data_IF_209388381295
#
_entry.id   IF_209388381295
#
_cell.length_a   1.000
_cell.length_b   1.000
_cell.length_c   1.000
_cell.angle_alpha   90.00
_cell.angle_beta   90.00
_cell.angle_gamma   90.00
#
_symmetry.space_group_name_H-M   'P 1'
#
loop_
_entity.id
_entity.type
_entity.pdbx_description
1 polymer ?
#
# COMPACT_ATOMS: atom_id res chain seq x y z
N UNK A 1 22.29 92.85 19.17
CA UNK A 1 21.59 92.06 18.55
C UNK A 1 22.69 90.34 18.43
N UNK A 2 22.37 89.52 19.07
CA UNK A 2 23.02 88.06 18.59
C UNK A 2 21.41 87.21 18.54
N UNK A 3 21.26 86.32 17.61
CA UNK A 3 20.73 85.32 17.35
C UNK A 3 21.07 84.48 17.85
N UNK A 4 20.32 83.76 18.83
CA UNK A 4 20.98 81.93 19.16
C UNK A 4 19.99 80.52 18.20
N UNK A 5 20.84 80.18 17.45
CA UNK A 5 20.37 79.23 17.04
C UNK A 5 20.37 77.88 17.78
N UNK A 6 19.52 77.14 18.25
CA UNK A 6 19.12 75.73 18.43
C UNK A 6 19.04 74.75 17.55
N UNK A 7 20.40 73.73 17.59
CA UNK A 7 20.32 72.40 17.16
C UNK A 7 19.33 71.33 18.03
N UNK A 8 18.48 71.13 16.94
CA UNK A 8 18.00 69.72 18.07
C UNK A 8 18.53 68.59 17.49
N UNK A 9 19.19 67.72 18.35
CA UNK A 9 20.05 66.22 17.50
C UNK A 9 18.61 65.14 17.76
N UNK A 10 18.37 64.79 17.23
CA UNK A 10 16.85 63.19 16.90
C UNK A 10 18.31 62.04 17.36
N UNK A 11 18.18 61.32 18.06
CA UNK A 11 18.24 60.33 18.57
C UNK A 11 17.27 59.64 17.93
N UNK A 12 17.61 58.42 16.83
CA UNK A 12 16.75 57.53 16.39
C UNK A 12 16.92 56.26 16.72
N UNK A 13 16.53 55.53 17.81
CA UNK A 13 17.06 54.91 18.10
C UNK A 13 16.12 53.45 17.53
N UNK A 14 17.53 52.60 16.94
CA UNK A 14 16.78 51.77 15.74
C UNK A 14 16.50 50.23 16.52
N UNK A 15 15.04 49.34 16.95
CA UNK A 15 15.33 48.81 17.38
C UNK A 15 14.90 47.44 16.75
N UNK A 16 16.24 46.76 16.84
CA UNK A 16 16.44 45.57 15.49
C UNK A 16 15.22 44.15 16.26
N UNK A 17 14.48 44.20 15.82
CA UNK A 17 13.45 43.11 16.24
C UNK A 17 13.85 41.62 15.16
N UNK A 18 14.79 41.16 16.35
CA UNK A 18 15.26 40.01 15.94
C UNK A 18 13.95 39.21 15.91
N UNK A 19 13.07 38.60 14.67
CA UNK A 19 12.33 37.68 14.48
C UNK A 19 13.32 36.09 13.92
N UNK A 20 13.02 35.47 15.49
CA UNK A 20 13.51 33.98 15.49
C UNK A 20 12.41 33.36 14.55
N UNK A 21 12.85 33.36 13.07
CA UNK A 21 12.50 32.14 12.16
C UNK A 21 13.21 30.55 13.20
N UNK A 22 12.12 30.13 12.53
CA UNK A 22 12.78 28.48 13.39
C UNK A 22 13.46 28.21 12.02
N UNK A 23 14.70 27.89 12.86
CA UNK A 23 15.73 27.36 11.57
C UNK A 23 14.60 25.78 11.37
N UNK A 24 14.78 25.52 10.21
CA UNK A 24 14.43 24.71 9.42
C UNK A 24 15.66 24.02 9.28
N UNK A 25 16.02 22.74 10.25
CA UNK A 25 17.22 22.08 9.83
C UNK A 25 17.45 21.76 8.09
N UNK A 26 18.49 22.47 7.35
CA UNK A 26 18.85 22.41 5.96
C UNK A 26 18.94 20.79 5.90
N UNK A 27 17.94 19.72 5.69
CA UNK A 27 18.26 18.37 5.23
C UNK A 27 19.21 18.55 4.07
N UNK A 28 19.80 17.70 4.82
CA UNK A 28 21.00 16.90 3.38
C UNK A 28 20.52 16.46 2.35
N UNK A 29 21.01 17.19 0.83
CA UNK A 29 20.27 16.22 0.13
C UNK A 29 19.67 15.07 -0.31
N UNK A 30 20.91 14.38 0.52
CA UNK A 30 21.05 12.71 0.31
C UNK A 30 20.34 11.87 1.65
N UNK A 31 19.68 12.70 2.06
CA UNK A 31 18.85 11.91 3.80
C UNK A 31 17.77 11.38 2.52
N UNK A 32 17.49 10.38 3.83
CA UNK A 32 16.75 9.38 3.57
C UNK A 32 15.32 10.37 3.42
N UNK A 33 15.27 11.25 4.62
CA UNK A 33 14.37 11.85 5.61
C UNK A 33 13.76 12.92 4.14
N UNK A 34 14.79 13.79 3.38
CA UNK A 34 14.62 14.28 2.06
C UNK A 34 13.87 14.00 0.89
N UNK A 35 14.40 12.91 0.85
CA UNK A 35 13.76 11.59 -0.18
C UNK A 35 12.45 11.54 0.50
N UNK A 36 11.87 11.05 1.21
CA UNK A 36 10.18 10.77 2.09
C UNK A 36 9.80 12.23 2.06
N UNK A 37 10.10 13.37 2.23
CA UNK A 37 9.80 15.25 1.51
C UNK A 37 9.57 15.09 0.50
N UNK A 38 10.68 14.70 -0.19
CA UNK A 38 10.30 15.20 -1.63
C UNK A 38 8.50 14.23 -2.44
N UNK A 39 8.42 12.91 -1.71
CA UNK A 39 7.70 12.06 -2.39
C UNK A 39 6.40 12.41 -1.69
N UNK A 40 6.27 12.94 -0.55
CA UNK A 40 5.09 13.32 0.12
C UNK A 40 4.52 14.76 -0.37
N UNK A 41 5.42 15.81 -0.91
CA UNK A 41 5.23 16.90 -1.35
C UNK A 41 4.51 16.64 -2.70
N UNK A 42 4.54 15.54 -3.70
CA UNK A 42 3.60 15.47 -4.98
C UNK A 42 2.58 15.13 -4.38
N UNK A 43 2.27 14.56 -3.42
CA UNK A 43 1.26 14.25 -2.88
C UNK A 43 0.54 12.76 -3.02
N UNK A 44 -0.88 12.59 -3.31
CA UNK A 44 -0.88 11.04 -3.19
C UNK A 44 -0.39 10.25 -4.17
N UNK A 45 0.13 9.60 -4.59
CA UNK A 45 1.09 9.00 -5.54
C UNK A 45 0.52 7.75 -6.13
N UNK A 46 -1.18 7.93 -6.63
CA UNK A 46 -1.84 7.02 -7.19
C UNK A 46 -1.33 6.49 -8.30
N UNK A 47 -1.09 5.29 -9.28
CA UNK A 47 -0.92 5.10 -10.28
C UNK A 47 -1.73 5.30 -11.94
N UNK A 48 -0.91 6.17 -12.22
CA UNK A 48 -1.28 6.91 -13.86
C UNK A 48 -1.75 8.23 -13.60
N UNK A 49 -1.47 8.85 -12.23
CA UNK A 49 -1.63 10.39 -12.01
C UNK A 49 0.00 11.16 -12.28
N UNK A 50 -0.55 12.07 -12.51
CA UNK A 50 0.58 13.07 -12.15
C UNK A 50 1.69 12.99 -10.93
N UNK A 51 0.94 12.89 -9.99
CA UNK A 51 1.73 12.90 -8.57
C UNK A 51 2.68 11.06 -8.59
N UNK A 52 2.36 10.31 -9.35
CA UNK A 52 3.10 8.97 -9.49
C UNK A 52 4.08 9.56 -10.49
N UNK A 53 3.69 9.94 -11.60
CA UNK A 53 4.95 10.22 -12.39
C UNK A 53 5.75 11.39 -12.21
N UNK A 54 5.30 12.15 -11.09
CA UNK A 54 6.68 12.86 -10.64
C UNK A 54 7.67 12.22 -9.30
N UNK A 55 7.01 11.77 -8.74
CA UNK A 55 7.68 10.15 -7.91
C UNK A 55 9.12 9.92 -9.03
N UNK A 56 7.77 8.83 -9.78
CA UNK A 56 9.44 8.18 -10.83
C UNK A 56 10.48 8.49 -11.71
N UNK A 57 10.02 9.94 -11.66
CA UNK A 57 10.95 10.82 -12.24
C UNK A 57 12.03 11.10 -11.47
N UNK A 58 11.30 11.84 -10.04
CA UNK A 58 12.47 11.95 -9.17
C UNK A 58 13.11 10.67 -9.04
N UNK A 59 12.78 9.17 -8.58
CA UNK A 59 13.65 8.08 -8.10
C UNK A 59 14.32 7.75 -9.25
N UNK A 60 14.32 8.05 -10.65
CA UNK A 60 14.85 7.69 -11.45
C UNK A 60 16.33 8.78 -11.43
N UNK A 61 16.20 10.09 -11.49
CA UNK A 61 16.74 10.95 -11.24
C UNK A 61 18.00 10.84 -10.21
N UNK A 62 17.69 10.20 -8.99
CA UNK A 62 18.31 10.04 -8.03
C UNK A 62 19.41 9.09 -7.84
N UNK A 63 18.75 7.91 -8.15
CA UNK A 63 19.46 6.90 -9.19
C UNK A 63 20.43 6.78 -9.64
N UNK A 64 20.30 7.74 -11.11
CA UNK A 64 21.25 8.28 -11.61
C UNK A 64 22.29 8.96 -11.59
N UNK A 65 22.23 10.18 -10.27
CA UNK A 65 23.34 10.38 -9.29
C UNK A 65 23.86 10.12 -8.33
N UNK A 66 23.40 8.83 -8.13
CA UNK A 66 24.21 7.91 -7.23
C UNK A 66 24.67 6.92 -7.88
N UNK A 67 24.65 7.09 -9.52
CA UNK A 67 25.64 6.31 -10.57
C UNK A 67 25.39 4.80 -10.96
N UNK A 68 23.47 4.80 -10.85
CA UNK A 68 23.15 4.00 -11.76
C UNK A 68 22.61 4.17 -12.78
N UNK A 69 22.21 2.76 -13.80
CA UNK A 69 21.09 3.15 -15.16
C UNK A 69 20.09 3.33 -14.25
N UNK A 70 19.11 3.70 -15.09
CA UNK A 70 17.74 3.19 -14.61
C UNK A 70 16.68 2.80 -15.80
N UNK A 71 16.11 1.79 -15.33
CA UNK A 71 15.01 1.27 -16.25
C UNK A 71 13.41 1.74 -15.88
N UNK A 72 12.60 1.58 -16.63
CA UNK A 72 11.07 2.20 -16.27
C UNK A 72 10.69 0.29 -17.31
N UNK A 73 9.86 0.13 -16.60
CA UNK A 73 9.63 -1.43 -16.55
C UNK A 73 7.47 -1.37 -16.62
N UNK A 74 7.22 -1.06 -17.85
CA UNK A 74 5.24 -0.86 -17.53
C UNK A 74 4.47 -2.18 -17.44
N UNK A 75 3.62 -1.95 -17.00
CA UNK A 75 1.95 -3.02 -16.55
C UNK A 75 1.05 -2.57 -16.67
N UNK A 76 0.40 -2.99 -17.41
CA UNK A 76 -0.81 -2.37 -16.96
C UNK A 76 -2.07 -3.45 -16.67
N UNK A 77 -3.10 -2.75 -16.10
CA UNK A 77 -4.02 -3.69 -15.37
C UNK A 77 -5.21 -2.85 -14.68
N UNK A 78 -6.67 -3.63 -15.11
CA UNK A 78 -7.59 -3.35 -14.41
C UNK A 78 -7.77 -2.92 -12.97
N UNK A 79 -8.07 -1.50 -12.97
CA UNK A 79 -8.53 -0.74 -11.86
C UNK A 79 -9.95 -1.01 -11.42
N UNK A 80 -10.66 -1.51 -10.34
CA UNK A 80 -11.45 -1.02 -10.04
C UNK A 80 -11.78 0.05 -9.15
N UNK A 81 -12.48 0.68 -9.36
CA UNK A 81 -13.25 1.97 -8.05
C UNK A 81 -14.62 1.73 -7.92
N UNK A 82 -14.78 1.88 -7.10
CA UNK A 82 -16.55 2.29 -6.31
C UNK A 82 -16.69 3.77 -5.97
N UNK A 83 -17.56 3.93 -6.43
CA UNK A 83 -17.58 5.53 -7.21
C UNK A 83 -19.11 6.16 -5.87
N UNK A 84 -19.33 5.00 -5.02
CA UNK A 84 -20.28 5.61 -3.86
C UNK A 84 -21.35 4.56 -4.22
N UNK A 85 -21.61 3.27 -3.37
CA UNK A 85 -22.31 2.12 -4.31
C UNK A 85 -23.21 2.14 -2.52
N UNK A 86 -24.53 1.92 -2.65
CA UNK A 86 -25.52 1.96 -1.43
C UNK A 86 -26.52 0.66 -1.52
N UNK A 87 -26.88 0.47 -0.81
CA UNK A 87 -28.55 -0.12 -0.55
C UNK A 87 -29.50 0.90 0.25
N UNK A 88 -30.49 1.10 -0.46
CA UNK A 88 -31.88 2.22 0.15
C UNK A 88 -33.15 1.30 0.67
N UNK A 89 -33.62 1.44 1.63
CA UNK A 89 -34.56 0.74 2.31
C UNK A 89 -35.21 1.91 2.89
N UNK A 90 -36.46 1.74 1.91
CA UNK A 90 -37.58 3.37 2.14
C UNK A 90 -36.95 4.57 1.52
N UNK A 91 -36.44 5.47 2.64
CA UNK A 91 -35.99 6.79 2.17
C UNK A 91 -34.23 6.39 2.72
N UNK A 92 -34.17 5.81 3.07
CA UNK A 92 -32.82 5.53 3.96
C UNK A 92 -31.59 4.97 3.17
N UNK A 93 -30.52 5.58 2.42
CA UNK A 93 -29.51 5.00 2.02
C UNK A 93 -28.87 4.81 3.44
N UNK A 94 -28.49 2.99 3.05
CA UNK A 94 -27.07 2.90 3.52
C UNK A 94 -26.05 2.49 2.49
N UNK A 95 -24.63 3.58 3.10
CA UNK A 95 -23.43 3.65 2.62
C UNK A 95 -23.15 2.07 2.59
N UNK A 96 -22.72 1.62 1.69
CA UNK A 96 -21.57 0.47 1.51
C UNK A 96 -20.75 0.50 0.48
N UNK A 97 -20.18 -1.26 -0.10
CA UNK A 97 -18.81 -0.80 -0.76
C UNK A 97 -19.07 -2.17 -1.75
N UNK A 98 -18.92 -1.73 -3.29
CA UNK A 98 -18.95 -2.79 -4.04
C UNK A 98 -17.95 -3.43 -3.49
N UNK A 99 -18.13 -5.15 -4.02
CA UNK A 99 -16.90 -6.07 -3.53
C UNK A 99 -16.16 -5.66 -5.15
N UNK A 100 -14.79 -6.11 -4.96
CA UNK A 100 -13.73 -6.07 -6.22
C UNK A 100 -14.40 -6.96 -6.84
N UNK A 101 -14.08 -6.47 -8.57
CA UNK A 101 -15.53 -7.26 -9.47
C UNK A 101 -16.75 -7.61 -9.22
N UNK A 102 -17.08 -6.80 -8.59
CA UNK A 102 -18.46 -6.75 -8.88
C UNK A 102 -19.19 -6.35 -10.07
N UNK A 103 -20.24 -6.70 -10.85
CA UNK A 103 -20.73 -6.03 -11.84
C UNK A 103 -21.41 -4.48 -11.72
N UNK A 104 -21.30 -3.67 -12.57
CA UNK A 104 -22.34 -2.29 -12.61
C UNK A 104 -23.71 -2.73 -12.14
N UNK A 105 -24.39 -2.42 -11.40
CA UNK A 105 -25.84 -2.48 -11.36
C UNK A 105 -26.80 -1.89 -10.47
N UNK A 106 -27.83 -1.41 -11.05
CA UNK A 106 -29.07 -0.63 -10.13
C UNK A 106 -30.32 -1.39 -10.16
N UNK A 107 -31.12 -1.42 -9.18
CA UNK A 107 -32.63 -2.40 -8.99
C UNK A 107 -32.86 -2.34 -8.15
N UNK A 108 -33.92 -2.35 -7.81
CA UNK A 108 -35.11 -2.44 -6.84
C UNK A 108 -35.75 -3.40 -6.77
N UNK A 109 -35.74 -4.37 -5.49
CA UNK A 109 -36.49 -5.72 -5.27
C UNK A 109 -36.30 -6.03 -4.00
N UNK A 110 -37.61 -6.93 -3.64
CA UNK A 110 -37.38 -7.26 -2.18
C UNK A 110 -36.04 -7.93 -1.56
N UNK A 111 -35.67 -7.12 -0.41
CA UNK A 111 -34.34 -7.66 0.30
C UNK A 111 -35.16 -9.43 1.28
N UNK A 112 -34.67 -10.06 0.80
CA UNK A 112 -34.77 -11.31 1.29
C UNK A 112 -33.31 -11.60 2.14
N UNK A 113 -33.31 -12.36 3.52
CA UNK A 113 -32.75 -12.64 4.61
C UNK A 113 -32.45 -13.93 4.06
N UNK A 114 -31.31 -14.44 3.65
CA UNK A 114 -30.63 -15.80 3.28
C UNK A 114 -30.00 -16.51 4.80
N UNK A 115 -30.78 -17.33 5.49
CA UNK A 115 -29.82 -18.17 6.77
C UNK A 115 -28.29 -18.07 6.60
N UNK A 116 -27.57 -18.32 7.58
CA UNK A 116 -26.12 -18.00 7.77
C UNK A 116 -25.56 -17.29 6.71
N UNK A 117 -24.67 -18.04 6.22
CA UNK A 117 -23.57 -17.71 5.64
C UNK A 117 -23.60 -17.59 3.69
N UNK A 118 -24.88 -18.33 3.23
CA UNK A 118 -25.32 -18.40 2.26
C UNK A 118 -24.66 -19.87 1.56
N UNK A 119 -24.33 -20.25 1.53
CA UNK A 119 -24.56 -22.17 1.41
C UNK A 119 -25.36 -22.15 0.59
N UNK A 120 -25.46 -23.29 -0.49
CA UNK A 120 -26.34 -23.58 -1.47
C UNK A 120 -27.48 -24.23 -0.37
N UNK A 121 -27.50 -24.75 0.44
CA UNK A 121 -28.43 -25.35 1.67
C UNK A 121 -29.11 -23.96 2.80
N UNK A 122 -28.06 -22.82 2.40
CA UNK A 122 -29.25 -21.46 3.20
C UNK A 122 -30.19 -21.19 2.01
N UNK A 123 -29.19 -20.94 1.21
CA UNK A 123 -30.86 -20.52 -0.05
C UNK A 123 -31.66 -21.18 -0.51
N UNK A 124 -31.53 -23.04 -0.48
CA UNK A 124 -32.83 -23.85 -0.54
C UNK A 124 -33.47 -23.48 0.39
N UNK A 125 -33.54 -22.65 1.80
CA UNK A 125 -34.46 -22.43 3.14
C UNK A 125 -35.35 -21.16 2.56
N UNK A 126 -34.93 -20.59 1.87
CA UNK A 126 -36.12 -19.41 1.12
C UNK A 126 -35.60 -18.97 0.02
N UNK A 127 -37.02 -18.48 -0.47
CA UNK A 127 -37.32 -18.18 -2.21
C UNK A 127 -36.60 -16.77 -2.12
N UNK A 128 -35.52 -16.62 -2.91
CA UNK A 128 -34.89 -14.98 -3.49
C UNK A 128 -35.07 -15.02 -5.04
N UNK A 129 -35.51 -16.06 -5.22
CA UNK A 129 -36.15 -15.35 -6.95
C UNK A 129 -36.52 -14.35 -7.19
N UNK A 130 -35.62 -12.95 -8.33
CA UNK A 130 -36.13 -11.91 -8.45
C UNK A 130 -35.71 -10.61 -7.07
N UNK A 131 -35.23 -11.65 -6.03
CA UNK A 131 -35.16 -10.63 -4.80
C UNK A 131 -33.34 -10.31 -4.87
N UNK A 132 -33.36 -9.44 -4.09
CA UNK A 132 -31.75 -9.15 -3.50
C UNK A 132 -31.43 -9.58 -1.97
N UNK A 133 -30.83 -10.81 -2.32
CA UNK A 133 -30.34 -11.81 -1.24
C UNK A 133 -29.42 -10.89 -0.04
N UNK A 134 -29.62 -10.97 1.47
CA UNK A 134 -28.83 -10.59 2.20
C UNK A 134 -28.26 -11.68 3.12
N UNK A 135 -26.65 -11.88 3.39
CA UNK A 135 -26.40 -12.88 3.63
C UNK A 135 -25.39 -12.43 5.02
N UNK A 136 -24.90 -13.29 5.99
CA UNK A 136 -23.53 -12.93 6.70
C UNK A 136 -22.15 -12.97 6.14
N UNK A 137 -21.08 -12.22 6.52
CA UNK A 137 -19.69 -12.59 5.95
C UNK A 137 -19.50 -14.24 6.85
N UNK A 138 -18.18 -15.07 6.59
CA UNK A 138 -17.61 -15.72 7.42
C UNK A 138 -17.70 -16.96 6.17
N UNK A 139 -16.83 -17.98 6.32
CA UNK A 139 -16.70 -19.68 6.52
C UNK A 139 -16.82 -19.51 4.78
N UNK A 140 -17.43 -19.32 4.19
CA UNK A 140 -17.43 -19.66 2.16
C UNK A 140 -17.03 -18.20 1.99
N UNK A 141 -16.02 -18.26 0.41
CA UNK A 141 -15.59 -17.01 -0.23
C UNK A 141 -16.89 -16.45 -0.90
N UNK A 142 -16.44 -15.42 -0.80
CA UNK A 142 -17.59 -14.05 -1.48
C UNK A 142 -17.92 -14.62 -2.77
N UNK A 143 -16.92 -15.06 -4.00
CA UNK A 143 -17.50 -15.64 -4.91
C UNK A 143 -18.14 -16.64 -4.83
N UNK A 144 -18.23 -17.83 -3.79
CA UNK A 144 -18.83 -18.73 -3.59
C UNK A 144 -20.57 -18.52 -2.66
N UNK A 145 -20.60 -17.30 -2.31
CA UNK A 145 -21.89 -16.43 -1.82
C UNK A 145 -22.82 -16.36 -3.04
N UNK A 146 -21.65 -15.70 -3.91
CA UNK A 146 -22.50 -14.61 -4.97
C UNK A 146 -22.77 -15.45 -5.95
N UNK A 147 -22.34 -16.66 -6.56
CA UNK A 147 -22.58 -17.73 -7.52
C UNK A 147 -23.67 -18.71 -6.64
N UNK A 148 -24.19 -18.67 -5.25
CA UNK A 148 -25.21 -19.03 -4.63
C UNK A 148 -25.81 -18.30 -5.18
N UNK A 149 -25.91 -17.37 -4.63
CA UNK A 149 -27.18 -16.45 -4.82
C UNK A 149 -27.59 -16.37 -6.20
N UNK A 150 -27.18 -16.27 -6.85
CA UNK A 150 -27.54 -15.92 -8.83
C UNK A 150 -28.26 -17.19 -9.10
N UNK A 151 -27.32 -18.78 -8.74
CA UNK A 151 -27.29 -20.09 -9.00
C UNK A 151 -29.21 -19.64 -8.22
N UNK A 152 -29.59 -19.48 -6.85
CA UNK A 152 -30.79 -19.64 -6.66
C UNK A 152 -31.96 -18.17 -7.11
N UNK A 153 -31.64 -17.86 -8.06
CA UNK A 153 -32.49 -16.60 -8.96
C UNK A 153 -32.37 -15.32 -8.00
N UNK A 154 -31.59 -15.15 -7.28
CA UNK A 154 -31.36 -13.68 -6.92
C UNK A 154 -30.70 -12.60 -7.88
N UNK A 155 -31.55 -11.40 -7.88
CA UNK A 155 -30.92 -10.54 -8.90
C UNK A 155 -30.01 -9.47 -8.22
N UNK A 156 -29.38 -9.48 -7.11
CA UNK A 156 -28.63 -8.62 -6.38
C UNK A 156 -27.98 -9.53 -5.23
N UNK A 157 -27.21 -9.24 -4.06
CA UNK A 157 -26.26 -9.72 -3.35
C UNK A 157 -26.01 -8.96 -2.53
N UNK A 158 -26.31 -8.95 -0.93
CA UNK A 158 -25.56 -7.71 -0.07
C UNK A 158 -24.64 -8.69 0.88
N UNK A 159 -23.60 -8.29 1.27
CA UNK A 159 -22.83 -9.28 2.16
C UNK A 159 -22.78 -8.22 3.74
N UNK A 160 -23.22 -9.06 4.53
CA UNK A 160 -23.15 -7.59 6.08
C UNK A 160 -21.99 -8.25 6.60
N UNK A 161 -20.45 -7.57 6.69
CA UNK A 161 -19.51 -7.84 7.59
C UNK A 161 -19.70 -8.39 9.28
N UNK A 162 -18.79 -9.24 9.89
CA UNK A 162 -19.01 -9.48 10.99
C UNK A 162 -18.51 -8.88 12.40
N UNK A 163 -18.20 -7.67 12.09
CA UNK A 163 -17.61 -6.43 12.81
C UNK A 163 -17.98 -5.37 12.67
N UNK A 164 -18.03 -3.98 12.98
CA UNK A 164 -18.15 -2.53 12.87
C UNK A 164 -18.00 -1.94 11.29
N UNK A 165 -16.74 -2.49 11.01
CA UNK A 165 -15.87 -1.55 9.95
C UNK A 165 -16.47 -2.05 8.64
N UNK A 166 -16.34 -0.82 7.69
CA UNK A 166 -16.55 -1.42 6.06
C UNK A 166 -16.25 -2.98 5.81
N UNK A 167 -16.79 -3.37 4.77
CA UNK A 167 -16.39 -4.56 3.96
C UNK A 167 -15.58 -4.58 3.21
N UNK A 168 -14.28 -4.71 2.99
CA UNK A 168 -13.40 -4.61 2.00
C UNK A 168 -13.67 -6.52 1.76
N UNK A 169 -13.10 -6.81 0.15
CA UNK A 169 -13.14 -7.93 -0.62
C UNK A 169 -13.36 -7.76 -1.96
N UNK A 170 -12.64 -8.96 -2.29
CA UNK A 170 -12.75 -9.14 -3.84
C UNK A 170 -13.65 -10.70 -3.87
N UNK A 171 -14.35 -10.95 -5.08
CA UNK A 171 -15.29 -11.94 -5.52
C UNK A 171 -14.06 -13.15 -6.33
N UNK A 172 -12.86 -12.50 -6.99
CA UNK A 172 -11.81 -13.07 -7.55
C UNK A 172 -12.26 -14.07 -8.27
N UNK A 173 -13.38 -13.54 -9.59
CA UNK A 173 -13.99 -14.15 -9.96
C UNK A 173 -15.14 -13.57 -10.77
N UNK A 174 -15.85 -14.19 -11.83
CA UNK A 174 -17.21 -13.39 -12.48
C UNK A 174 -18.22 -14.11 -11.86
N UNK A 175 -19.33 -13.17 -12.03
CA UNK A 175 -20.61 -12.90 -11.21
C UNK A 175 -21.68 -12.16 -12.23
N UNK A 176 -22.79 -12.48 -12.17
CA UNK A 176 -23.43 -12.11 -12.74
C UNK A 176 -24.76 -11.32 -12.25
N UNK A 177 -24.45 -11.05 -10.70
CA UNK A 177 -25.10 -9.81 -10.27
C UNK A 177 -24.25 -8.94 -9.43
N UNK A 178 -25.21 -7.63 -9.14
CA UNK A 178 -24.37 -6.71 -8.24
C UNK A 178 -24.40 -7.38 -7.17
N UNK A 179 -22.77 -7.18 -5.71
CA UNK A 179 -22.72 -7.03 -4.84
C UNK A 179 -21.99 -6.14 -3.79
N UNK A 180 -22.69 -5.90 -3.02
CA UNK A 180 -22.34 -5.04 -2.02
C UNK A 180 -22.28 -5.49 -0.61
N UNK A 181 -20.81 -5.10 -0.17
CA UNK A 181 -20.66 -5.26 1.22
C UNK A 181 -21.13 -4.10 2.12
N UNK A 182 -22.17 -4.25 3.11
CA UNK A 182 -22.04 -3.27 4.29
C UNK A 182 -21.28 -3.62 5.91
N UNK A 183 -21.41 -3.14 6.66
CA UNK A 183 -20.49 -2.98 7.73
C UNK A 183 -21.87 -3.52 8.77
N UNK A 184 -21.27 -4.23 9.94
CA UNK A 184 -21.92 -5.28 10.37
C UNK A 184 -22.81 -4.16 11.30
N UNK A 185 -22.31 -2.75 11.63
CA UNK A 185 -23.09 -1.72 12.10
C UNK A 185 -24.68 -1.24 11.49
N UNK A 186 -24.20 -1.57 9.87
CA UNK A 186 -25.73 -1.40 9.47
C UNK A 186 -26.32 -2.38 8.77
N UNK A 187 -25.86 -3.98 8.68
CA UNK A 187 -26.34 -4.41 8.04
C UNK A 187 -27.37 -5.78 8.88
N UNK A 188 -26.33 -5.65 10.49
CA UNK A 188 -26.75 -6.58 11.53
C UNK A 188 -28.42 -6.41 11.86
N UNK A 189 -29.08 -4.95 11.82
CA UNK A 189 -30.47 -4.66 11.84
C UNK A 189 -31.43 -5.78 10.43
N UNK A 190 -30.90 -5.28 9.26
CA UNK A 190 -31.38 -6.17 8.45
C UNK A 190 -31.63 -7.61 8.60
N UNK A 191 -30.22 -8.22 9.26
CA UNK A 191 -30.58 -9.97 8.98
C UNK A 191 -31.16 -10.47 10.00
N UNK A 192 -31.79 -9.29 10.87
CA UNK A 192 -32.42 -9.90 12.01
C UNK A 192 -34.14 -9.35 11.65
N UNK A 193 -34.65 -9.22 10.88
CA UNK A 193 -36.03 -8.52 10.20
C UNK A 193 -36.60 -9.79 9.88
N UNK A 194 -38.23 -9.56 10.18
CA UNK A 194 -38.91 -10.57 10.05
C UNK A 194 -39.20 -10.87 8.78
N UNK A 195 -39.00 -12.23 8.20
CA UNK A 195 -38.76 -12.54 6.84
C UNK A 195 -40.13 -12.80 6.05
N UNK A 196 -41.57 -12.59 7.27
CA UNK A 196 -42.62 -12.56 6.32
C UNK A 196 -43.15 -11.53 5.34
N UNK A 197 -42.67 -10.70 5.16
CA UNK A 197 -42.63 -9.38 4.50
C UNK A 197 -41.54 -8.72 4.33
N UNK A 198 -40.58 -8.77 3.50
CA UNK A 198 -39.50 -8.66 3.37
C UNK A 198 -39.15 -7.19 2.19
N UNK A 199 -38.51 -5.84 2.79
CA UNK A 199 -38.69 -4.82 2.70
C UNK A 199 -38.85 -4.57 1.06
N UNK A 200 -38.95 -3.97 0.59
CA UNK A 200 -38.65 -3.27 -1.12
C UNK A 200 -37.21 -2.77 -0.76
N UNK A 201 -36.37 -2.93 -1.40
CA UNK A 201 -34.51 -2.00 -1.49
C UNK A 201 -34.34 -1.81 -2.73
N UNK A 202 -33.53 -0.97 -3.23
CA UNK A 202 -32.88 -0.15 -4.22
C UNK A 202 -31.72 -0.67 -3.70
N UNK A 203 -30.96 -1.66 -4.31
CA UNK A 203 -29.45 -1.84 -4.53
C UNK A 203 -28.50 -1.00 -5.72
N UNK A 204 -27.73 0.03 -5.36
CA UNK A 204 -26.93 1.03 -6.65
C UNK A 204 -25.99 0.00 -6.15
N UNK A 205 -24.78 -0.92 -7.05
CA UNK A 205 -23.30 -1.15 -7.17
C UNK A 205 -23.03 -0.02 -8.28
N UNK A 206 -22.24 0.71 -8.01
CA UNK A 206 -21.70 1.86 -8.86
C UNK A 206 -20.39 2.04 -8.87
N UNK A 207 -19.81 1.53 -9.86
CA UNK A 207 -18.36 1.03 -9.59
C UNK A 207 -17.67 1.10 -11.60
N UNK A 208 -16.47 1.52 -11.60
CA UNK A 208 -15.96 2.07 -12.55
C UNK A 208 -14.75 0.68 -12.55
N UNK A 209 -14.40 0.15 -14.28
CA UNK A 209 -13.27 -0.37 -13.95
C UNK A 209 -12.62 0.10 -15.33
N UNK A 210 -11.32 0.74 -15.14
CA UNK A 210 -10.54 1.55 -15.75
C UNK A 210 -9.07 0.50 -16.46
N UNK A 211 -8.44 0.38 -17.43
CA UNK A 211 -6.86 0.01 -17.45
C UNK A 211 -6.29 1.18 -17.18
N UNK A 212 -4.98 0.66 -16.31
CA UNK A 212 -4.07 1.74 -15.27
C UNK A 212 -2.89 1.32 -15.84
N UNK A 213 -1.98 2.04 -16.31
CA UNK A 213 -0.66 1.62 -16.70
C UNK A 213 0.19 1.99 -15.62
N UNK A 214 0.93 1.20 -14.64
CA UNK A 214 1.47 1.35 -13.60
C UNK A 214 3.12 1.06 -14.64
N UNK A 215 4.13 1.65 -13.58
CA UNK A 215 5.75 1.59 -13.89
C UNK A 215 6.66 1.52 -12.80
N UNK A 216 7.20 0.24 -13.33
CA UNK A 216 8.03 0.24 -11.61
C UNK A 216 9.61 0.76 -12.25
N UNK A 217 10.00 1.28 -11.43
CA UNK A 217 11.63 1.73 -11.72
C UNK A 217 12.69 0.78 -10.98
N UNK A 218 13.60 0.62 -11.94
CA UNK A 218 14.35 -0.24 -12.13
C UNK A 218 15.63 0.71 -12.09
N UNK A 219 16.54 -0.10 -10.63
CA UNK A 219 18.24 0.79 -11.08
C UNK A 219 18.89 -0.09 -10.51
N UNK A 220 20.02 -0.43 -11.23
CA UNK A 220 21.38 -1.08 -11.30
C UNK A 220 22.65 -0.52 -12.01
N UNK A 221 23.69 -1.09 -11.56
CA UNK A 221 24.84 -0.67 -12.19
C UNK A 221 24.74 -1.62 -13.66
N UNK A 222 25.75 -0.92 -14.59
CA UNK A 222 25.46 -1.07 -15.93
C UNK A 222 25.98 -2.48 -16.44
N UNK A 223 26.79 -2.78 -15.74
CA UNK A 223 27.05 -4.36 -16.02
C UNK A 223 26.53 -5.75 -15.08
N UNK A 224 25.23 -5.48 -14.40
CA UNK A 224 25.24 -6.05 -13.65
C UNK A 224 23.20 -6.54 -14.49
N UNK A 225 23.48 -7.84 -14.73
CA UNK A 225 21.89 -8.01 -15.94
C UNK A 225 21.47 -8.84 -14.97
N UNK A 226 21.82 -9.53 -14.09
CA UNK A 226 21.42 -10.62 -13.16
C UNK A 226 21.98 -10.41 -11.98
N UNK A 227 21.30 -10.12 -10.81
CA UNK A 227 21.39 -10.14 -9.69
C UNK A 227 21.27 -11.12 -9.04
N UNK A 228 22.17 -10.92 -7.38
CA UNK A 228 22.06 -12.28 -6.70
C UNK A 228 20.88 -11.51 -5.44
N UNK A 229 20.72 -10.55 -5.29
CA UNK A 229 20.35 -8.90 -4.26
C UNK A 229 19.03 -8.26 -4.76
N UNK A 230 17.84 -8.30 -4.21
CA UNK A 230 16.99 -7.49 -4.72
C UNK A 230 16.65 -6.50 -3.48
N UNK A 231 16.62 -4.99 -3.63
CA UNK A 231 15.67 -4.38 -2.52
C UNK A 231 14.45 -4.17 -3.20
N UNK A 232 13.57 -4.16 -2.07
CA UNK A 232 12.70 -3.24 -3.09
C UNK A 232 11.62 -2.56 -2.07
N UNK A 233 10.85 -1.95 -2.49
CA UNK A 233 9.03 -0.78 -1.28
C UNK A 233 9.05 -0.29 -2.67
N UNK A 234 7.14 -0.14 -2.50
CA UNK A 234 6.25 0.63 -3.61
C UNK A 234 6.30 1.66 -3.27
N UNK A 235 5.87 2.84 -3.96
CA UNK A 235 6.10 4.17 -4.23
C UNK A 235 4.71 4.80 -4.31
N UNK A 236 4.09 4.26 -4.67
CA UNK A 236 2.64 4.79 -4.52
C UNK A 236 2.36 4.81 -3.58
N UNK A 237 1.04 5.30 -3.43
CA UNK A 237 -0.11 5.22 -1.93
C UNK A 237 -1.60 5.77 -2.62
N UNK A 238 -2.33 5.30 -1.63
CA UNK A 238 -3.84 5.26 -1.64
C UNK A 238 -4.29 6.79 -2.08
N UNK A 239 -5.68 6.97 -2.68
CA UNK A 239 -5.90 8.19 -2.63
C UNK A 239 -6.54 8.81 -1.46
N UNK A 240 -6.02 10.14 -1.27
CA UNK A 240 -5.90 10.57 -0.01
C UNK A 240 -5.03 11.21 0.96
N UNK A 241 -3.98 9.73 0.82
CA UNK A 241 -2.65 9.77 1.40
C UNK A 241 -1.40 10.28 1.05
N UNK A 242 -1.13 11.04 1.49
CA UNK A 242 0.43 11.25 1.04
C UNK A 242 0.95 10.71 1.24
N UNK A 243 1.17 9.62 1.74
CA UNK A 243 1.96 7.94 2.39
C UNK A 243 3.39 8.21 2.04
N UNK A 244 3.47 8.79 3.76
CA UNK A 244 4.70 9.59 4.19
C UNK A 244 5.35 8.05 4.55
N UNK A 245 4.57 7.12 5.87
CA UNK A 245 4.69 6.16 6.30
C UNK A 245 4.73 4.94 5.07
N UNK A 246 3.27 4.89 4.51
CA UNK A 246 3.01 3.91 3.47
C UNK A 246 3.30 4.38 2.14
N UNK A 247 4.57 4.39 1.62
CA UNK A 247 5.17 3.67 1.54
C UNK A 247 6.35 4.41 0.88
N UNK A 248 6.49 5.84 1.34
CA UNK A 248 7.75 6.58 0.86
C UNK A 248 8.99 6.41 1.53
N UNK A 249 8.82 6.08 3.18
CA UNK A 249 9.61 5.66 3.91
C UNK A 249 10.24 4.81 3.30
N UNK A 250 9.86 3.42 2.53
CA UNK A 250 11.05 1.89 2.76
C UNK A 250 11.31 2.50 1.30
N UNK A 251 10.93 3.49 0.18
CA UNK A 251 11.11 3.60 -0.98
C UNK A 251 12.57 4.33 -0.59
N UNK A 252 12.22 5.48 0.20
CA UNK A 252 13.67 6.30 0.46
C UNK A 252 14.74 5.38 1.05
N UNK A 253 14.48 4.05 2.03
CA UNK A 253 15.63 3.33 2.89
C UNK A 253 16.34 2.26 1.45
N UNK A 254 15.23 2.21 0.74
CA UNK A 254 15.75 1.59 -0.76
C UNK A 254 16.65 2.25 -1.57
N UNK A 255 16.41 3.62 -1.42
CA UNK A 255 17.28 4.44 -2.20
C UNK A 255 18.87 4.82 -1.02
N UNK A 256 18.53 4.82 -0.13
CA UNK A 256 19.53 5.38 0.78
C UNK A 256 20.52 4.26 0.76
N UNK A 257 20.40 2.81 0.52
CA UNK A 257 21.01 1.67 0.40
C UNK A 257 21.72 1.70 -0.79
N UNK A 258 20.78 1.90 -1.83
CA UNK A 258 21.94 2.13 -3.44
C UNK A 258 22.97 3.42 -2.99
N UNK A 259 22.38 4.06 -2.50
CA UNK A 259 23.42 5.25 -1.82
C UNK A 259 24.74 4.94 -1.51
N UNK A 260 24.65 4.33 -0.29
CA UNK A 260 25.36 3.56 0.67
C UNK A 260 26.38 2.17 -0.16
N UNK A 261 25.82 1.54 -0.83
CA UNK A 261 26.68 0.19 -1.54
C UNK A 261 27.03 1.06 -2.72
N UNK A 262 26.86 1.95 -3.47
CA UNK A 262 27.48 2.43 -4.74
C UNK A 262 28.81 1.63 -4.73
N UNK A 263 29.97 2.05 -4.36
CA UNK A 263 31.43 2.31 -4.72
C UNK A 263 31.79 0.92 -3.36
N UNK A 264 30.85 0.19 -3.22
CA UNK A 264 31.27 -1.54 -2.99
C UNK A 264 31.23 -2.67 -3.73
N UNK A 265 31.67 -3.98 -3.36
CA UNK A 265 31.29 -5.18 -4.27
C UNK A 265 29.86 -5.95 -4.26
N UNK A 266 29.12 -5.72 -3.15
CA UNK A 266 27.64 -5.39 -3.16
C UNK A 266 26.95 -4.72 -4.02
N UNK A 267 27.24 -3.83 -4.63
CA UNK A 267 26.75 -3.05 -5.91
C UNK A 267 26.37 -3.27 -7.20
N UNK A 268 27.43 -4.48 -6.75
CA UNK A 268 27.89 -5.67 -8.24
C UNK A 268 27.04 -6.58 -8.45
N UNK A 269 25.80 -6.66 -7.33
CA UNK A 269 25.40 -8.06 -7.32
C UNK A 269 23.38 -7.26 -6.67
N UNK A 270 23.60 -6.33 -6.90
CA UNK A 270 22.77 -5.71 -6.15
C UNK A 270 21.39 -4.95 -7.67
N UNK A 271 20.25 -5.45 -7.08
CA UNK A 271 19.23 -4.14 -8.03
C UNK A 271 18.47 -3.72 -7.23
N UNK A 272 17.90 -2.37 -7.39
CA UNK A 272 16.76 -1.67 -6.42
C UNK A 272 15.55 -1.55 -7.12
N UNK A 273 14.64 -1.82 -6.94
CA UNK A 273 13.43 -1.29 -7.50
C UNK A 273 12.33 -0.64 -6.56
N UNK A 274 11.68 0.15 -7.21
CA UNK A 274 10.75 0.76 -6.57
C UNK A 274 9.25 0.40 -7.66
N UNK A 275 8.50 -0.39 -6.55
CA UNK A 275 7.48 -1.08 -7.35
C UNK A 275 5.93 0.17 -7.60
N UNK A 276 5.00 0.24 -8.15
CA UNK A 276 4.07 0.69 -8.68
C UNK A 276 3.10 -0.07 -8.73
N UNK A 277 1.97 0.37 -7.66
CA UNK A 277 0.67 -0.22 -8.37
C UNK A 277 0.09 -1.57 -6.77
N UNK A 278 1.12 -1.21 -5.79
CA UNK A 278 1.17 -1.92 -4.78
C UNK A 278 -0.52 -2.03 -3.93
N UNK A 279 -0.58 -1.22 -3.70
CA UNK A 279 -2.12 -0.54 -3.00
C UNK A 279 -2.88 -0.95 -3.88
N UNK A 280 -2.79 -1.37 -4.99
CA UNK A 280 -4.04 -1.82 -5.66
C UNK A 280 -3.38 -3.36 -5.82
N UNK A 281 -3.00 -4.12 -4.93
CA UNK A 281 -3.01 -5.81 -4.70
C UNK A 281 -1.33 -5.98 -6.01
N UNK A 282 -0.40 -5.28 -5.29
CA UNK A 282 0.97 -6.07 -4.93
C UNK A 282 1.31 -5.91 -7.16
N UNK A 283 0.68 -5.01 -7.76
CA UNK A 283 0.74 -5.04 -9.33
C UNK A 283 2.03 -5.09 -10.25
N UNK A 284 2.95 -4.04 -9.61
CA UNK A 284 3.58 -4.31 -9.72
C UNK A 284 4.58 -4.84 -10.04
N UNK A 285 5.50 -5.79 -8.06
CA UNK A 285 6.23 -7.20 -8.12
C UNK A 285 5.53 -7.87 -8.74
N UNK A 286 4.10 -7.99 -8.41
CA UNK A 286 3.65 -9.15 -9.72
C UNK A 286 3.99 -9.50 -10.98
N UNK A 287 3.94 -7.60 -11.80
CA UNK A 287 4.14 -7.74 -12.95
C UNK A 287 5.98 -8.43 -13.33
N UNK A 288 6.54 -7.65 -12.07
CA UNK A 288 8.02 -7.74 -12.22
C UNK A 288 8.70 -9.30 -12.54
N UNK A 289 7.75 -10.01 -11.39
CA UNK A 289 8.13 -11.33 -11.46
C UNK A 289 7.77 -12.05 -12.47
N UNK A 290 6.41 -11.99 -12.98
CA UNK A 290 6.21 -12.38 -14.15
C UNK A 290 7.14 -12.47 -15.35
N UNK A 291 7.39 -11.19 -15.53
CA UNK A 291 8.52 -10.79 -16.61
C UNK A 291 10.35 -11.24 -16.57
N UNK A 292 10.21 -11.49 -15.47
CA UNK A 292 11.85 -11.80 -14.93
C UNK A 292 11.71 -13.12 -15.54
N UNK A 293 10.78 -13.89 -15.31
CA UNK A 293 11.52 -15.37 -15.67
C UNK A 293 11.87 -16.38 -14.84
N UNK A 294 11.55 -17.68 -14.86
CA UNK A 294 12.35 -18.78 -13.38
C UNK A 294 13.65 -18.67 -13.28
N UNK A 295 14.56 -18.25 -14.42
CA UNK A 295 15.85 -18.84 -14.80
C UNK A 295 16.38 -17.30 -13.65
N UNK A 296 15.96 -16.04 -14.05
CA UNK A 296 16.27 -14.87 -13.40
C UNK A 296 16.12 -14.89 -11.79
N UNK A 297 14.56 -15.47 -11.36
CA UNK A 297 14.33 -15.48 -9.96
C UNK A 297 15.19 -16.55 -9.17
N UNK A 298 15.51 -17.28 -9.93
CA UNK A 298 16.41 -18.66 -9.23
C UNK A 298 17.66 -18.29 -8.76
N UNK A 299 18.26 -17.44 -9.72
CA UNK A 299 19.59 -16.59 -8.96
C UNK A 299 19.60 -15.91 -7.91
N UNK A 300 18.59 -15.52 -7.82
CA UNK A 300 18.62 -14.21 -6.32
C UNK A 300 18.43 -15.09 -5.19
N UNK A 301 18.99 -14.63 -4.56
CA UNK A 301 19.43 -15.15 -2.79
C UNK A 301 18.68 -14.69 -1.88
N UNK A 302 18.73 -13.59 -2.25
CA UNK A 302 17.42 -12.62 -1.35
C UNK A 302 17.08 -10.92 -1.89
N UNK A 303 15.83 -10.88 -1.83
CA UNK A 303 14.87 -10.06 -1.63
C UNK A 303 14.50 -9.33 -0.75
N UNK A 304 15.10 -8.00 0.22
CA UNK A 304 14.79 -7.32 0.76
C UNK A 304 13.18 -6.48 0.59
N UNK A 305 12.10 -6.52 0.89
CA UNK A 305 11.34 -5.39 0.91
C UNK A 305 11.31 -4.77 2.09
N UNK A 306 10.96 -2.98 2.06
CA UNK A 306 10.67 -2.39 2.81
C UNK A 306 9.36 -1.55 3.36
N UNK A 307 8.35 -1.66 3.40
CA UNK A 307 7.59 -1.09 4.01
C UNK A 307 6.74 -0.67 5.02
N UNK A 308 6.49 0.51 5.30
CA UNK A 308 6.23 1.15 6.71
C UNK A 308 7.10 0.61 8.00
N UNK A 309 8.05 1.90 7.58
CA UNK A 309 9.29 1.56 8.12
C UNK A 309 9.52 2.89 8.98
N UNK A 310 9.15 3.74 8.83
CA UNK A 310 8.95 5.36 9.30
C UNK A 310 8.61 5.82 10.69
N UNK A 311 7.43 4.82 11.31
CA UNK A 311 6.96 5.32 12.45
C UNK A 311 7.26 3.90 13.44
N UNK A 312 6.73 3.96 14.50
CA UNK A 312 6.95 2.77 15.37
C UNK A 312 8.24 2.46 15.67
N UNK A 313 8.98 2.42 17.37
CA UNK A 313 10.55 2.12 17.41
C UNK A 313 10.90 0.38 17.53
N UNK A 314 9.63 -0.25 17.00
CA UNK A 314 10.09 -1.71 17.20
C UNK A 314 10.30 -1.79 15.51
N UNK A 315 11.62 -2.76 15.21
CA UNK A 315 11.47 -3.12 13.88
C UNK A 315 10.95 -4.58 14.07
N UNK A 316 10.21 -5.10 13.30
CA UNK A 316 9.60 -6.64 12.66
C UNK A 316 10.63 -6.88 11.60
N UNK A 317 10.67 -8.21 11.37
CA UNK A 317 10.82 -8.59 9.92
C UNK A 317 10.27 -9.80 10.18
N UNK A 318 9.84 -10.42 9.09
CA UNK A 318 9.44 -11.54 8.44
C UNK A 318 9.82 -12.31 7.02
N UNK A 319 9.56 -13.48 6.73
CA UNK A 319 10.17 -13.75 5.84
C UNK A 319 10.76 -15.16 5.69
N UNK A 320 12.30 -15.16 4.96
CA UNK A 320 12.75 -16.50 5.44
C UNK A 320 13.53 -16.58 6.64
N UNK A 321 13.39 -17.91 7.13
CA UNK A 321 14.22 -17.94 8.29
C UNK A 321 15.52 -17.59 8.90
N UNK A 322 16.20 -18.28 7.35
CA UNK A 322 17.91 -17.56 7.11
C UNK A 322 18.61 -16.29 7.31
N UNK A 323 17.38 -15.73 6.49
CA UNK A 323 17.62 -14.53 6.67
C UNK A 323 17.21 -13.53 7.64
N UNK A 324 15.74 -14.19 8.60
CA UNK A 324 15.47 -13.28 9.50
C UNK A 324 16.46 -13.21 10.59
N UNK A 325 17.18 -14.56 10.76
CA UNK A 325 17.72 -15.02 11.89
C UNK A 325 18.93 -14.08 11.66
N UNK A 326 19.66 -13.71 10.28
CA UNK A 326 21.14 -12.89 10.34
C UNK A 326 20.29 -11.48 10.67
N UNK A 327 19.20 -10.65 10.59
CA UNK A 327 18.31 -9.49 10.84
C UNK A 327 18.30 -9.79 12.26
N UNK A 328 18.24 -10.58 13.32
CA UNK A 328 18.26 -10.74 14.79
C UNK A 328 19.50 -10.61 14.87
N UNK A 329 20.96 -11.38 14.29
CA UNK A 329 22.14 -11.20 14.71
C UNK A 329 22.74 -10.08 14.31
N UNK A 330 22.07 -8.71 13.43
CA UNK A 330 22.45 -7.77 13.02
C UNK A 330 21.91 -6.44 14.17
N UNK A 331 21.25 -7.04 15.00
CA UNK A 331 20.29 -6.21 15.62
C UNK A 331 19.46 -6.95 16.62
N UNK A 332 19.80 -7.70 18.02
CA UNK A 332 19.38 -7.99 18.46
C UNK A 332 17.98 -7.72 19.28
N UNK A 333 17.37 -6.67 18.95
CA UNK A 333 16.31 -5.70 19.15
C UNK A 333 15.41 -5.65 18.10
N UNK A 334 15.57 -6.79 17.07
CA UNK A 334 14.88 -7.15 15.74
C UNK A 334 13.77 -8.18 15.97
N UNK A 335 12.61 -7.84 16.08
CA UNK A 335 11.49 -9.08 16.40
C UNK A 335 11.27 -9.68 15.06
N UNK A 336 11.02 -10.94 14.99
CA UNK A 336 10.25 -11.61 14.20
C UNK A 336 8.77 -12.10 13.62
N UNK A 337 7.76 -11.39 13.20
CA UNK A 337 6.09 -11.82 12.91
C UNK A 337 6.36 -13.13 12.09
N UNK A 338 5.64 -13.23 12.00
CA UNK A 338 4.74 -14.52 11.32
C UNK A 338 4.15 -13.78 9.97
N UNK A 339 5.28 -13.48 9.00
CA UNK A 339 4.79 -12.84 7.73
C UNK A 339 3.40 -14.10 6.55
N UNK A 340 2.36 -12.81 6.67
CA UNK A 340 1.03 -13.18 5.65
C UNK A 340 1.23 -12.68 4.42
N UNK A 341 1.98 -11.98 3.65
CA UNK A 341 2.06 -12.16 2.45
C UNK A 341 1.10 -10.21 2.42
N UNK A 342 1.76 -9.39 3.35
CA UNK A 342 1.44 -8.05 3.57
C UNK A 342 1.62 -7.03 2.46
N UNK A 343 2.74 -7.38 1.72
CA UNK A 343 3.36 -6.60 1.21
C UNK A 343 4.28 -7.21 -0.24
N UNK A 344 4.99 -6.41 -1.40
CA UNK A 344 5.49 -6.88 -2.55
C UNK A 344 6.24 -7.76 -2.44
N UNK A 345 6.99 -8.35 -1.46
CA UNK A 345 7.94 -9.63 -0.95
C UNK A 345 7.42 -10.79 -1.63
N UNK A 346 5.87 -10.80 -1.26
CA UNK A 346 5.09 -11.85 -1.05
C UNK A 346 4.81 -12.47 -2.74
N UNK A 347 4.46 -11.38 -3.77
CA UNK A 347 5.14 -12.10 -5.01
C UNK A 347 6.44 -12.89 -5.40
N UNK A 348 7.69 -12.57 -4.54
CA UNK A 348 8.75 -13.31 -4.72
C UNK A 348 8.21 -14.14 -3.91
N UNK A 349 8.13 -14.47 -3.05
CA UNK A 349 8.02 -15.63 -1.90
C UNK A 349 7.25 -16.54 -2.78
N UNK A 350 6.27 -16.58 -3.38
CA UNK A 350 5.30 -16.94 -4.02
C UNK A 350 5.92 -17.83 -4.93
N UNK A 351 7.15 -17.61 -5.55
CA UNK A 351 7.81 -17.80 -6.65
C UNK A 351 9.29 -18.19 -6.21
N UNK A 352 9.20 -18.73 -4.89
CA UNK A 352 10.21 -19.55 -4.13
C UNK A 352 11.83 -18.39 -4.14
N UNK A 353 11.63 -17.15 -4.53
CA UNK A 353 12.67 -16.54 -4.15
C UNK A 353 12.64 -16.72 -2.66
N UNK A 354 13.85 -16.61 -1.98
CA UNK A 354 14.45 -15.57 -0.53
C UNK A 354 14.04 -14.52 -0.17
N UNK A 355 13.04 -14.16 1.07
CA UNK A 355 12.76 -12.83 0.97
C UNK A 355 12.66 -12.85 2.47
N UNK A 356 13.16 -10.99 2.78
CA UNK A 356 13.22 -10.68 3.85
C UNK A 356 12.23 -9.60 3.98
N UNK A 357 11.13 -9.25 4.78
CA UNK A 357 10.78 -8.11 4.87
C UNK A 357 10.92 -7.25 6.12
N UNK A 358 11.24 -5.83 6.20
CA UNK A 358 11.26 -4.92 7.05
C UNK A 358 9.86 -4.34 7.38
N UNK A 359 9.35 -4.05 8.33
CA UNK A 359 8.04 -3.17 8.48
C UNK A 359 7.94 -2.73 10.24
N UNK A 360 7.79 -2.03 10.47
CA UNK A 360 7.63 -1.16 12.22
C UNK A 360 6.12 -1.24 12.08
N UNK A 361 4.90 -1.95 11.93
CA UNK A 361 3.70 -2.05 12.18
C UNK A 361 2.89 -0.57 12.01
N UNK A 362 1.73 -1.28 12.07
CA UNK A 362 0.57 -0.26 11.75
C UNK A 362 0.39 1.10 12.38
N UNK A 363 0.46 2.32 11.81
CA UNK A 363 0.09 3.21 13.28
C UNK A 363 -1.28 4.37 12.46
N UNK A 364 -1.56 4.89 13.10
CA UNK A 364 -3.04 5.31 13.36
C UNK A 364 -3.30 6.09 12.20
N UNK A 365 -2.33 7.04 11.49
CA UNK A 365 -2.35 7.46 10.32
C UNK A 365 -2.27 6.85 8.70
N UNK A 366 -2.42 5.32 9.25
CA UNK A 366 -2.13 4.47 7.98
C UNK A 366 -3.50 4.67 6.76
N UNK A 367 -2.94 5.04 5.64
CA UNK A 367 -3.84 5.26 4.59
C UNK A 367 -5.35 6.66 4.74
N UNK A 368 -4.86 7.64 5.65
CA UNK A 368 -5.12 8.65 5.86
C UNK A 368 -4.24 9.83 5.08
N UNK A 369 -5.00 11.12 4.99
CA UNK A 369 -4.52 12.69 4.84
C UNK A 369 -3.74 13.08 5.66
N UNK A 370 -2.98 12.07 7.48
CA UNK A 370 -2.40 12.44 8.19
C UNK A 370 -0.73 11.97 8.19
N UNK A 371 -0.65 10.96 6.82
CA UNK A 371 0.68 10.43 7.00
C UNK A 371 1.32 11.32 5.92
N UNK A 372 2.09 11.94 6.89
CA UNK A 372 3.14 13.31 6.53
C UNK A 372 4.54 13.23 6.94
N UNK A 373 4.16 12.72 7.90
CA UNK A 373 5.73 12.24 8.28
C UNK A 373 6.50 10.63 9.20
N UNK A 374 7.63 10.80 8.97
CA UNK A 374 8.63 9.94 9.51
C UNK A 374 9.61 10.36 10.48
N UNK A 375 10.03 9.16 11.39
CA UNK A 375 11.29 9.67 12.00
C UNK A 375 12.50 9.30 11.25
N UNK A 376 13.64 10.04 11.08
CA UNK A 376 14.74 9.76 10.28
C UNK A 376 15.29 8.54 10.70
N UNK A 377 15.63 8.99 12.02
CA UNK A 377 16.61 7.73 12.93
C UNK A 377 15.80 6.14 12.81
N UNK A 378 14.66 6.26 12.60
CA UNK A 378 13.98 4.73 12.24
C UNK A 378 14.56 4.26 10.94
N UNK A 379 14.27 5.14 9.60
CA UNK A 379 14.97 4.88 8.75
C UNK A 379 16.21 4.57 8.65
N UNK A 380 16.98 5.12 9.26
CA UNK A 380 18.65 4.50 9.67
C UNK A 380 18.81 3.73 10.02
N UNK A 381 18.38 3.70 11.18
CA UNK A 381 17.86 2.21 11.37
C UNK A 381 17.70 0.81 11.00
N UNK A 382 16.68 1.28 10.01
CA UNK A 382 16.38 0.28 9.23
C UNK A 382 17.40 -0.23 8.20
N UNK A 383 17.81 0.88 7.48
CA UNK A 383 18.93 0.94 6.64
C UNK A 383 19.79 0.34 7.50
N UNK A 384 20.78 0.63 8.18
CA UNK A 384 21.88 0.13 9.11
C UNK A 384 21.75 -2.00 9.32
N UNK A 385 20.55 -2.01 9.51
CA UNK A 385 20.20 -3.89 9.46
C UNK A 385 20.50 -4.47 8.53
N UNK A 386 19.89 -3.81 7.63
CA UNK A 386 19.56 -3.84 6.44
C UNK A 386 20.94 -4.48 5.54
N UNK A 387 21.95 -2.89 5.58
CA UNK A 387 23.32 -2.81 5.40
C UNK A 387 23.91 -4.82 5.89
N UNK A 388 23.76 -4.66 7.19
CA UNK A 388 24.28 -5.94 7.95
C UNK A 388 24.16 -7.32 7.46
N UNK A 389 22.72 -6.88 7.43
CA UNK A 389 22.43 -8.57 6.67
C UNK A 389 22.83 -9.03 5.73
N UNK A 390 22.83 -7.99 4.73
CA UNK A 390 23.70 -8.19 3.14
C UNK A 390 24.94 -8.72 3.22
N UNK A 391 25.53 -8.10 4.44
CA UNK A 391 26.86 -8.13 4.49
C UNK A 391 27.60 -9.32 5.09
N UNK A 392 27.02 -9.90 6.43
CA UNK A 392 26.79 -10.98 7.06
C UNK A 392 26.54 -12.04 6.01
N UNK A 393 25.44 -12.16 4.63
CA UNK A 393 25.07 -13.08 3.85
C UNK A 393 25.85 -13.10 2.59
N UNK A 394 26.61 -11.61 1.81
CA UNK A 394 27.42 -11.91 0.90
C UNK A 394 28.60 -11.32 0.79
N UNK A 395 29.18 -11.35 1.99
CA UNK A 395 30.74 -10.75 2.18
C UNK A 395 31.26 -11.49 3.53
N UNK A 396 30.74 -12.82 3.44
CA UNK A 396 31.69 -14.18 4.59
C UNK A 396 32.80 -13.63 4.73
N UNK A 397 33.55 -13.40 5.42
CA UNK A 397 35.14 -13.35 5.49
C UNK A 397 35.72 -14.63 4.55
N UNK A 398 36.41 -14.11 3.68
CA UNK A 398 37.56 -15.24 3.54
C UNK A 398 37.91 -15.96 3.91
N UNK A 399 37.64 -17.37 4.39
CA UNK A 399 38.36 -18.02 5.28
C UNK A 399 39.85 -18.03 5.44
N UNK A 400 40.51 -17.79 6.32
CA UNK A 400 41.85 -17.58 6.50
C UNK A 400 42.54 -18.83 5.76
#
# INVERSE_FOLDING_TARGET
MRLFTYRFWWWAALALLLVCLPTFGTLTPDSAEADVQALVGFGPRVPGTPASEQARTYLMREYSQAGYVTELRSFTYPKFEDLGSTLTIGDVPLKGRALNRSPVGQLTAPLVVVPAVGRPNDFAAVDVTGAIAIVRRGEIRFLEKARNAGAAGAVGLVIVNTNSNELFGSLDGEVNIPVLGLSGKQGEPLLNQDSTQPPKASLNVNVRVETVTGYNVIAHLPNVKQPNLLFGGHYDSVPNSPGANDNASGTAVVLALARRLKDTPLANQAWFVAFDGEEDGLRGSKAFVNAAGPQFLSNLQAMLNFDMVGVNDQLLVGGTESLTTLAQKANPKVSTIRDTGMSDHESFATAKVPVLFFYRGQDPNYHTSKDTVVDSKLLEATAQVAHSVVRYRFEAPSSP
#
